data_IF_845809113429
#
_entry.id   IF_845809113429
#
_cell.length_a   1.000
_cell.length_b   1.000
_cell.length_c   1.000
_cell.angle_alpha   90.00
_cell.angle_beta   90.00
_cell.angle_gamma   90.00
#
_symmetry.space_group_name_H-M   'P 1'
#
loop_
_entity.id
_entity.type
_entity.pdbx_description
1 polymer ?
#
# COMPACT_ATOMS: atom_id res chain seq x y z
N UNK A 1 -17.40 -15.56 5.61
CA UNK A 1 -17.73 -14.67 6.30
C UNK A 1 -17.65 -13.41 5.43
N UNK A 2 -17.50 -12.69 4.50
CA UNK A 2 -17.52 -11.71 4.11
C UNK A 2 -19.05 -11.65 3.09
N UNK A 3 -19.54 -12.21 3.04
CA UNK A 3 -20.97 -12.49 2.16
C UNK A 3 -22.17 -11.23 2.83
N UNK A 4 -22.40 -11.13 3.86
CA UNK A 4 -23.17 -11.14 4.72
C UNK A 4 -23.93 -9.82 4.83
N UNK A 5 -22.27 -8.98 4.78
CA UNK A 5 -21.87 -7.26 4.97
C UNK A 5 -21.85 -6.46 3.67
N UNK A 6 -21.66 -7.46 2.24
CA UNK A 6 -21.78 -6.58 1.34
C UNK A 6 -23.43 -6.81 0.70
N UNK A 7 -24.61 -7.88 1.05
CA UNK A 7 -26.12 -7.69 1.35
C UNK A 7 -26.83 -6.33 1.18
N UNK A 8 -26.40 -5.55 2.18
CA UNK A 8 -27.06 -4.24 2.24
C UNK A 8 -26.64 -2.60 2.15
N UNK A 9 -25.55 -2.78 1.78
CA UNK A 9 -24.69 -1.11 1.67
C UNK A 9 -24.01 -0.76 0.45
N UNK A 10 -24.33 -1.69 -0.99
CA UNK A 10 -23.42 -1.61 -1.98
C UNK A 10 -21.63 -2.22 -1.86
N UNK A 11 -21.60 -3.23 -3.29
CA UNK A 11 -20.02 -3.27 -3.22
C UNK A 11 -18.96 -2.56 -2.73
N UNK A 12 -19.20 -1.37 -3.43
CA UNK A 12 -18.26 -0.37 -3.22
C UNK A 12 -17.77 0.40 -2.44
N UNK A 13 -18.49 0.48 -0.98
CA UNK A 13 -18.16 1.28 0.72
C UNK A 13 -17.18 0.23 1.34
N UNK A 14 -17.06 -1.26 1.51
CA UNK A 14 -16.10 -2.29 2.13
C UNK A 14 -14.70 -1.67 1.59
N UNK A 15 -14.61 -1.69 0.24
CA UNK A 15 -13.01 -1.45 -0.69
C UNK A 15 -12.89 -0.07 -0.12
N UNK A 16 -13.52 0.84 -0.19
CA UNK A 16 -12.94 2.43 0.14
C UNK A 16 -12.86 2.46 1.81
N UNK A 17 -13.52 1.62 2.49
CA UNK A 17 -13.71 1.86 4.24
C UNK A 17 -11.92 1.11 4.50
N UNK A 18 -11.63 -0.26 3.83
CA UNK A 18 -10.44 -0.29 3.96
C UNK A 18 -9.58 0.30 3.41
N UNK A 19 -9.21 0.52 1.76
CA UNK A 19 -8.55 1.94 1.78
C UNK A 19 -8.37 2.94 2.12
N UNK A 20 -8.80 3.52 2.94
CA UNK A 20 -8.81 4.57 4.24
C UNK A 20 -8.38 4.32 5.46
N UNK A 21 -8.67 3.10 5.86
CA UNK A 21 -7.75 2.41 7.26
C UNK A 21 -6.01 2.23 6.89
N UNK A 22 -6.08 1.51 5.61
CA UNK A 22 -4.35 1.58 4.53
C UNK A 22 -3.75 3.40 4.83
N UNK A 23 -4.15 4.14 4.19
CA UNK A 23 -3.90 5.56 4.74
C UNK A 23 -3.98 5.87 6.12
N UNK A 24 -5.32 5.82 6.77
CA UNK A 24 -4.90 5.89 8.14
C UNK A 24 -3.20 5.25 8.96
N UNK A 25 -3.26 3.59 8.45
CA UNK A 25 -1.99 3.14 9.06
C UNK A 25 -0.69 3.75 8.18
N UNK A 26 -0.62 4.29 7.62
CA UNK A 26 0.37 5.12 6.37
C UNK A 26 0.96 6.21 7.54
N UNK A 27 -0.10 7.04 7.68
CA UNK A 27 -0.23 8.45 8.25
C UNK A 27 0.17 8.30 9.53
N UNK A 28 -0.29 7.20 10.53
CA UNK A 28 0.29 6.68 11.65
C UNK A 28 1.92 6.57 11.61
N UNK A 29 2.21 5.94 10.30
CA UNK A 29 3.84 5.23 10.18
C UNK A 29 4.46 6.50 10.40
N UNK A 30 3.80 7.21 9.44
CA UNK A 30 4.62 9.13 8.92
C UNK A 30 4.50 9.76 10.28
N UNK A 31 3.57 9.92 11.07
CA UNK A 31 3.83 10.83 12.30
C UNK A 31 4.78 10.07 13.37
N UNK A 32 4.80 9.18 13.60
CA UNK A 32 5.13 7.98 14.29
C UNK A 32 7.22 7.71 14.07
N UNK A 33 7.48 7.91 12.73
CA UNK A 33 8.86 8.05 12.88
C UNK A 33 9.16 9.31 13.54
N UNK A 34 9.50 9.20 14.98
CA UNK A 34 10.53 9.78 15.64
C UNK A 34 11.95 9.33 16.43
N UNK A 35 12.74 9.68 16.78
CA UNK A 35 13.99 9.47 17.41
C UNK A 35 13.60 8.96 18.86
N UNK A 36 12.81 8.86 19.74
CA UNK A 36 12.29 8.29 20.36
C UNK A 36 10.74 7.63 20.74
N UNK A 37 10.47 7.06 19.35
CA UNK A 37 9.18 6.41 18.79
C UNK A 37 9.47 4.85 19.12
N UNK A 38 8.70 4.39 19.94
CA UNK A 38 9.18 2.62 20.28
C UNK A 38 8.70 2.08 19.05
N UNK A 39 9.79 1.03 18.37
CA UNK A 39 9.27 0.44 17.50
C UNK A 39 7.67 -0.16 17.89
N UNK A 40 7.21 -0.64 18.41
CA UNK A 40 5.79 -1.28 18.75
C UNK A 40 4.95 -0.47 18.15
N UNK A 41 5.12 0.61 17.98
CA UNK A 41 4.22 1.95 17.15
C UNK A 41 3.96 1.86 15.58
N UNK A 42 4.71 1.71 15.41
CA UNK A 42 5.20 1.33 13.77
C UNK A 42 4.72 -0.09 13.64
N UNK A 43 5.03 -0.65 13.85
CA UNK A 43 4.40 -2.01 14.16
C UNK A 43 2.87 -1.78 14.20
N UNK A 44 2.03 -1.17 15.19
CA UNK A 44 0.80 -1.28 14.98
C UNK A 44 0.00 -0.44 13.30
N UNK A 45 1.05 0.78 13.08
CA UNK A 45 0.50 1.41 11.92
C UNK A 45 0.84 0.58 10.91
N UNK A 46 1.65 -0.63 11.15
CA UNK A 46 2.38 -1.61 9.60
C UNK A 46 0.93 -2.27 9.79
N UNK A 47 0.22 -3.21 10.81
CA UNK A 47 -0.04 -4.11 10.69
C UNK A 47 -1.65 -3.57 10.28
N UNK A 48 -2.17 -2.21 10.48
CA UNK A 48 -3.30 -1.88 9.98
C UNK A 48 -2.95 -1.05 8.55
N UNK A 49 -2.30 -1.05 8.07
CA UNK A 49 -1.72 -1.12 6.65
C UNK A 49 -1.77 -2.33 5.74
N UNK A 50 -1.14 -3.19 6.36
CA UNK A 50 -1.26 -4.28 5.63
C UNK A 50 -2.79 -5.03 5.87
N UNK A 51 -3.59 -4.94 6.73
CA UNK A 51 -4.87 -5.79 6.87
C UNK A 51 -5.58 -4.41 5.36
N UNK A 52 -5.63 -3.46 5.71
CA UNK A 52 -6.26 -2.65 4.66
C UNK A 52 -5.81 -2.51 3.62
N UNK A 53 -4.39 -2.98 3.11
CA UNK A 53 -4.04 -3.37 2.17
C UNK A 53 -4.24 -4.65 1.21
N UNK A 54 -4.45 -5.95 1.89
CA UNK A 54 -4.53 -7.18 1.56
C UNK A 54 -6.08 -6.92 1.30
N UNK A 55 -7.12 -7.01 2.08
CA UNK A 55 -8.54 -6.87 1.51
C UNK A 55 -9.02 -6.08 0.59
N UNK A 56 -8.31 -4.71 0.48
CA UNK A 56 -8.38 -3.94 -0.90
C UNK A 56 -7.68 -4.23 -2.18
N UNK A 57 -6.89 -5.16 -1.85
CA UNK A 57 -5.86 -6.55 -3.04
C UNK A 57 -6.88 -7.24 -3.62
N UNK A 58 -7.72 -7.68 -2.74
CA UNK A 58 -8.18 -9.08 -2.89
C UNK A 58 -9.65 -8.58 -3.55
N UNK A 59 -10.29 -7.66 -3.39
CA UNK A 59 -11.78 -7.30 -3.78
C UNK A 59 -11.43 -6.74 -4.92
N UNK A 60 -10.00 -5.57 -5.73
CA UNK A 60 -9.68 -4.91 -6.71
C UNK A 60 -9.81 -6.30 -7.94
N UNK A 61 -8.97 -7.62 -7.60
CA UNK A 61 -8.70 -8.47 -8.36
C UNK A 61 -10.07 -9.12 -8.78
N UNK A 62 -10.81 -9.43 -8.01
CA UNK A 62 -12.15 -10.13 -8.15
C UNK A 62 -13.01 -9.08 -8.96
N UNK A 63 -12.66 -7.77 -8.89
CA UNK A 63 -13.91 -6.64 -9.53
C UNK A 63 -13.02 -6.69 -11.29
N UNK A 64 -11.83 -6.91 -10.64
CA UNK A 64 -11.53 -6.88 -12.39
C UNK A 64 -11.17 -8.52 -13.32
N UNK A 65 -11.27 -9.58 -12.39
CA UNK A 65 -11.31 -10.72 -13.17
C UNK A 65 -13.25 -11.35 -13.68
N UNK A 66 -14.37 -10.31 -12.91
CA UNK A 66 -15.22 -10.60 -13.02
C UNK A 66 -15.66 -10.04 -14.22
N UNK A 67 -14.88 -8.74 -14.99
CA UNK A 67 -15.36 -8.70 -16.57
C UNK A 67 -14.57 -9.31 -17.55
N UNK A 68 -13.66 -10.44 -17.12
CA UNK A 68 -13.33 -11.31 -18.22
C UNK A 68 -13.86 -12.46 -18.45
N UNK A 69 -14.14 -13.44 -19.71
CA UNK A 69 -15.16 -14.35 -19.60
C UNK A 69 -13.98 -15.45 -19.12
N UNK A 70 -15.31 -16.42 -18.80
CA UNK A 70 -14.23 -17.92 -17.67
C UNK A 70 -13.46 -18.40 -18.92
N UNK A 71 -13.47 -18.67 -19.94
CA UNK A 71 -12.51 -19.17 -20.65
C UNK A 71 -11.00 -18.30 -20.87
N UNK A 72 -11.10 -17.21 -20.25
CA UNK A 72 -9.57 -16.10 -20.61
C UNK A 72 -9.44 -15.75 -19.18
N UNK A 73 -10.40 -15.98 -18.19
CA UNK A 73 -9.77 -16.06 -16.91
C UNK A 73 -8.21 -16.74 -16.81
N UNK A 74 -7.69 -17.85 -16.94
CA UNK A 74 -6.31 -18.26 -16.59
C UNK A 74 -5.53 -17.43 -17.31
N UNK A 75 -5.45 -16.99 -18.38
CA UNK A 75 -4.65 -15.76 -19.26
C UNK A 75 -4.88 -14.46 -18.39
N UNK A 76 -5.68 -14.05 -17.94
CA UNK A 76 -6.26 -12.47 -16.69
C UNK A 76 -4.84 -12.80 -16.24
N UNK A 77 -5.32 -13.85 -14.68
CA UNK A 77 -4.71 -14.36 -13.87
C UNK A 77 -3.32 -14.25 -14.33
N UNK A 78 -2.88 -15.01 -15.22
CA UNK A 78 -1.26 -15.15 -15.71
C UNK A 78 -0.81 -13.45 -15.55
N UNK A 79 -1.68 -12.63 -16.67
CA UNK A 79 -1.18 -11.55 -16.29
C UNK A 79 -1.16 -10.84 -15.16
N UNK A 80 -2.18 -10.60 -14.67
CA UNK A 80 -2.21 -10.14 -13.05
C UNK A 80 -0.99 -10.40 -12.25
N UNK A 81 -0.45 -11.96 -12.07
CA UNK A 81 0.64 -12.47 -11.55
C UNK A 81 1.69 -12.05 -12.05
N UNK A 82 2.23 -11.30 -13.40
CA UNK A 82 3.21 -10.90 -13.98
C UNK A 82 3.31 -9.39 -13.62
N UNK A 83 2.15 -8.59 -13.60
CA UNK A 83 1.79 -7.11 -13.46
C UNK A 83 2.33 -6.63 -11.52
N UNK A 84 1.88 -8.10 -11.10
CA UNK A 84 1.94 -8.28 -9.30
C UNK A 84 3.75 -8.15 -9.30
N UNK A 85 4.79 -9.22 -9.78
CA UNK A 85 5.93 -9.02 -9.65
C UNK A 85 6.54 -7.96 -10.82
N UNK A 86 6.30 -7.55 -11.44
CA UNK A 86 6.84 -6.22 -11.26
C UNK A 86 6.47 -4.97 -11.17
N UNK A 87 5.65 -4.90 -10.66
CA UNK A 87 5.31 -4.10 -9.52
C UNK A 87 5.71 -3.82 -8.56
N UNK A 88 6.08 -5.24 -8.07
CA UNK A 88 6.78 -5.69 -6.67
C UNK A 88 7.92 -5.51 -6.80
N UNK A 89 8.73 -5.79 -7.71
CA UNK A 89 10.30 -5.03 -8.51
C UNK A 89 10.38 -3.67 -8.26
N UNK A 90 9.22 -3.30 -8.82
CA UNK A 90 9.58 -1.73 -8.71
C UNK A 90 9.41 -1.00 -7.83
N UNK A 91 8.64 -1.19 -7.05
CA UNK A 91 8.17 -0.73 -5.45
C UNK A 91 9.50 -0.84 -4.56
N UNK A 92 9.89 -2.02 -4.71
CA UNK A 92 11.21 -2.68 -3.54
C UNK A 92 11.99 -1.54 -4.50
N UNK A 93 12.54 -1.42 -5.19
CA UNK A 93 13.70 -0.34 -5.73
C UNK A 93 13.39 0.74 -5.73
N UNK A 94 12.21 1.51 -5.62
CA UNK A 94 12.16 2.56 -5.38
C UNK A 94 12.19 3.15 -4.19
N UNK A 95 11.83 2.42 -2.92
CA UNK A 95 11.62 2.12 -1.54
C UNK A 95 13.40 1.49 -1.03
N UNK A 96 13.98 1.41 -1.88
CA UNK A 96 15.03 1.09 -1.52
C UNK A 96 16.13 2.23 -1.89
N UNK A 97 16.10 2.67 -3.07
CA UNK A 97 16.83 3.94 -3.83
C UNK A 97 16.51 5.34 -2.51
N UNK A 98 14.94 5.30 -2.03
CA UNK A 98 14.57 6.77 -1.09
C UNK A 98 15.24 6.90 0.08
N UNK A 99 15.80 4.99 0.85
CA UNK A 99 16.61 5.06 1.95
C UNK A 99 18.23 4.92 1.73
N UNK A 100 18.56 4.65 0.41
CA UNK A 100 20.22 4.42 0.42
C UNK A 100 20.30 5.79 0.27
N UNK A 101 19.65 6.58 -0.54
CA UNK A 101 19.92 8.05 -0.46
C UNK A 101 20.10 8.74 0.78
N UNK A 102 19.15 8.32 1.29
CA UNK A 102 18.88 9.41 2.67
C UNK A 102 20.19 8.93 3.22
N UNK A 103 20.96 7.40 3.93
CA UNK A 103 21.92 6.66 4.27
C UNK A 103 23.54 7.38 3.58
N UNK A 104 23.33 7.98 2.32
CA UNK A 104 24.62 8.31 1.76
C UNK A 104 25.47 9.17 2.57
N UNK A 105 26.61 8.69 2.20
CA UNK A 105 27.51 9.08 3.34
C UNK A 105 27.67 8.46 4.81
N UNK A 106 27.13 8.36 5.64
CA UNK A 106 26.90 7.72 6.94
C UNK A 106 26.93 6.19 6.95
N UNK A 107 27.23 5.62 7.74
CA UNK A 107 27.70 4.21 8.23
C UNK A 107 27.56 4.09 9.92
N UNK A 108 26.84 2.83 9.97
CA UNK A 108 26.91 2.11 11.00
C UNK A 108 27.77 1.74 11.98
N UNK A 109 29.32 1.32 10.85
CA UNK A 109 30.48 1.46 12.05
C UNK A 109 31.23 2.60 12.68
N UNK A 110 31.09 3.68 11.43
CA UNK A 110 31.85 4.75 12.05
C UNK A 110 31.10 6.03 12.74
N UNK A 111 29.15 6.06 12.47
CA UNK A 111 28.61 6.79 13.67
C UNK A 111 27.32 6.47 13.47
N UNK A 112 27.03 5.53 14.66
CA UNK A 112 25.39 4.85 14.11
C UNK A 112 24.85 6.02 14.70
N UNK A 113 25.16 6.97 15.00
CA UNK A 113 23.88 7.91 15.90
C UNK A 113 23.64 8.93 14.63
N UNK A 114 24.45 9.36 13.32
CA UNK A 114 24.12 9.99 12.37
C UNK A 114 23.59 8.85 11.42
N UNK A 115 24.11 7.59 11.22
CA UNK A 115 22.94 6.61 10.67
C UNK A 115 21.97 6.29 11.49
N UNK A 116 21.50 6.23 12.36
CA UNK A 116 20.02 6.53 12.57
C UNK A 116 19.46 7.49 12.63
N UNK A 117 19.64 8.41 12.28
CA UNK A 117 19.03 9.83 12.08
C UNK A 117 18.79 9.82 10.43
N UNK A 118 19.76 9.67 9.86
CA UNK A 118 19.66 9.57 8.20
C UNK A 118 18.53 8.68 7.48
N UNK A 119 18.66 7.39 8.84
CA UNK A 119 17.54 6.08 8.55
C UNK A 119 16.24 6.96 8.29
N UNK A 120 15.68 7.90 9.95
CA UNK A 120 15.14 8.40 9.97
C UNK A 120 14.29 9.37 9.11
N UNK A 121 15.20 10.17 8.38
CA UNK A 121 15.49 10.93 7.39
C UNK A 121 14.63 10.03 5.95
N UNK A 122 15.20 9.16 5.82
CA UNK A 122 14.44 8.28 4.74
C UNK A 122 13.61 7.29 4.63
N UNK A 123 13.09 7.23 6.31
CA UNK A 123 11.99 6.50 6.62
C UNK A 123 10.98 7.51 6.00
N UNK A 124 11.15 8.82 6.75
CA UNK A 124 9.98 9.83 6.28
C UNK A 124 9.97 9.57 4.50
N UNK A 125 10.80 10.01 3.85
CA UNK A 125 10.55 10.25 2.81
C UNK A 125 9.85 8.67 1.85
N UNK A 126 10.19 7.52 2.22
CA UNK A 126 9.48 6.23 2.33
C UNK A 126 7.83 5.98 2.45
N UNK A 127 8.00 6.46 3.33
CA UNK A 127 6.33 6.79 3.76
C UNK A 127 5.44 7.70 3.00
N UNK A 128 6.33 8.93 2.85
CA UNK A 128 5.78 9.90 1.88
C UNK A 128 4.97 9.42 0.55
N UNK A 129 6.18 8.57 0.00
CA UNK A 129 6.29 8.27 -1.25
C UNK A 129 5.15 6.85 -1.06
N UNK A 130 5.24 5.70 -0.27
CA UNK A 130 4.09 4.85 -0.18
C UNK A 130 3.34 5.94 0.26
N UNK A 131 2.55 7.13 1.05
CA UNK A 131 1.32 7.33 1.02
C UNK A 131 0.75 8.11 -0.43
N UNK A 132 1.98 8.51 -1.49
CA UNK A 132 1.37 9.40 -2.64
C UNK A 132 1.14 8.19 -3.20
N UNK A 133 1.34 6.85 -3.52
CA UNK A 133 1.15 5.87 -4.33
C UNK A 133 -0.17 5.19 -3.67
N UNK A 134 -0.11 5.11 -2.73
CA UNK A 134 -1.81 4.64 -2.09
C UNK A 134 -2.79 5.46 -2.27
N UNK A 135 -2.52 6.93 -2.18
CA UNK A 135 -3.77 8.01 -2.53
C UNK A 135 -4.01 7.87 -4.13
N UNK A 136 -3.04 7.43 -5.15
CA UNK A 136 -2.99 7.49 -6.43
C UNK A 136 -4.03 6.22 -6.81
N UNK A 137 -3.64 5.09 -5.96
CA UNK A 137 -4.58 3.51 -6.02
C UNK A 137 -5.83 3.79 -5.91
N UNK A 138 -6.30 4.49 -4.69
CA UNK A 138 -7.34 5.03 -3.83
C UNK A 138 -8.01 6.06 -4.87
N UNK A 139 -7.93 6.95 -5.44
CA UNK A 139 -8.52 7.35 -6.27
C UNK A 139 -8.89 6.79 -8.05
N UNK A 140 -7.38 6.30 -8.52
CA UNK A 140 -7.79 5.11 -9.32
C UNK A 140 -8.97 4.24 -9.57
N UNK A 141 -9.31 3.92 -8.29
CA UNK A 141 -9.97 2.90 -7.55
C UNK A 141 -11.49 3.55 -7.73
N UNK A 142 -11.77 4.48 -6.75
CA UNK A 142 -12.56 5.93 -6.92
C UNK A 142 -13.42 6.33 -8.61
N UNK A 143 -12.66 6.29 -9.23
CA UNK A 143 -12.45 5.96 -11.09
C UNK A 143 -13.30 5.32 -11.13
N UNK A 144 -12.88 4.14 -11.04
CA UNK A 144 -12.97 2.74 -11.64
C UNK A 144 -14.77 2.50 -11.01
N UNK A 145 -14.83 2.66 -9.87
CA UNK A 145 -16.65 2.96 -9.79
C UNK A 145 -17.44 3.73 -9.84
N UNK A 146 -16.98 4.77 -10.03
CA UNK A 146 -18.05 5.66 -10.73
C UNK A 146 -18.07 5.54 -12.37
N UNK A 147 -17.29 5.27 -12.83
CA UNK A 147 -17.43 4.88 -14.07
C UNK A 147 -18.00 3.54 -14.48
N UNK A 148 -18.43 2.55 -13.57
CA UNK A 148 -19.31 1.37 -13.03
C UNK A 148 -20.84 1.78 -13.19
N UNK A 149 -20.50 3.26 -12.23
CA UNK A 149 -22.35 3.75 -12.05
C UNK A 149 -22.81 4.47 -13.11
N UNK A 150 -22.69 4.72 -14.33
CA UNK A 150 -22.66 5.49 -15.40
C UNK A 150 -22.78 4.88 -16.28
N UNK A 151 -22.76 3.45 -16.47
CA UNK A 151 -22.70 2.51 -17.81
C UNK A 151 -23.98 1.13 -17.01
#
# INVERSE_FOLDING_TARGET
MFGVLLDRFGPMRPILSTMALAIVGILLMLLLVRPLASVWMICVGYIAYMVGCSMAYANTMTAGMSVIPASMQPDGNAMFSTFQQLAGAVGTTVMSICLGVAQAGHSITADKAAFAAAMQRGGHVTFIVLLVVFLGAFLANIRAFAARRTA
#
